data_IF_977810806016
#
_entry.id   IF_977810806016
#
_cell.length_a   1.000
_cell.length_b   1.000
_cell.length_c   1.000
_cell.angle_alpha   90.00
_cell.angle_beta   90.00
_cell.angle_gamma   90.00
#
_symmetry.space_group_name_H-M   'P 1'
#
loop_
_entity.id
_entity.type
_entity.pdbx_description
1 polymer ?
#
# COMPACT_ATOMS: atom_id res chain seq x y z
N UNK A 1 14.60 13.82 14.24
CA UNK A 1 13.29 13.00 14.76
C UNK A 1 12.35 12.74 13.20
N UNK A 2 12.62 10.55 13.54
CA UNK A 2 12.25 10.29 12.38
C UNK A 2 10.66 9.80 12.08
N UNK A 3 10.12 10.22 10.71
CA UNK A 3 8.74 10.75 10.69
C UNK A 3 7.64 8.84 10.31
N UNK A 4 6.78 9.34 10.83
CA UNK A 4 5.97 7.42 10.53
C UNK A 4 5.39 7.78 9.05
N UNK A 5 5.54 6.61 8.58
CA UNK A 5 5.29 5.89 7.40
C UNK A 5 3.58 6.13 6.93
N UNK A 6 3.22 7.35 6.06
CA UNK A 6 1.97 6.76 5.65
C UNK A 6 1.31 6.26 4.73
N UNK A 7 0.86 5.48 4.38
CA UNK A 7 0.73 4.19 3.39
C UNK A 7 -0.92 5.15 2.50
N UNK A 8 -1.26 5.65 1.54
CA UNK A 8 -2.34 5.84 0.75
C UNK A 8 -2.24 4.42 -0.44
N UNK A 9 -3.39 3.67 -0.16
CA UNK A 9 -3.93 2.99 -0.83
C UNK A 9 -5.01 2.97 -1.32
N UNK A 10 -5.10 2.79 -2.85
CA UNK A 10 -6.06 3.01 -4.04
C UNK A 10 -6.67 2.28 -4.44
N UNK A 11 -7.88 1.92 -3.56
CA UNK A 11 -8.44 0.34 -3.44
C UNK A 11 -9.59 0.23 -4.71
N UNK A 12 -9.60 0.97 -5.51
CA UNK A 12 -10.31 0.33 -6.91
C UNK A 12 -9.38 0.27 -8.07
N UNK A 13 -9.02 -0.76 -8.78
CA UNK A 13 -8.65 -1.33 -9.92
C UNK A 13 -9.47 -0.81 -11.24
N UNK A 14 -10.76 -0.49 -11.45
CA UNK A 14 -11.49 -0.26 -12.44
C UNK A 14 -11.07 0.90 -13.33
N UNK A 15 -11.08 1.21 -14.64
CA UNK A 15 -10.44 2.16 -15.43
C UNK A 15 -11.61 3.48 -15.40
N UNK A 16 -10.91 4.33 -15.19
CA UNK A 16 -12.06 5.79 -14.78
C UNK A 16 -11.89 5.96 -13.11
N UNK A 17 -11.35 5.45 -12.89
CA UNK A 17 -11.09 5.46 -10.87
C UNK A 17 -11.16 6.48 -10.37
N UNK A 18 -12.02 6.93 -9.44
CA UNK A 18 -11.51 8.13 -8.78
C UNK A 18 -10.30 7.89 -8.01
N UNK A 19 -10.37 7.16 -6.96
CA UNK A 19 -9.30 7.07 -6.40
C UNK A 19 -8.13 7.39 -6.91
N UNK A 20 -7.45 7.90 -7.74
CA UNK A 20 -6.10 7.76 -8.23
C UNK A 20 -6.00 9.42 -8.10
N UNK A 21 -6.89 10.18 -9.02
CA UNK A 21 -6.90 11.85 -8.53
C UNK A 21 -7.45 11.94 -7.34
N UNK A 22 -7.80 11.39 -6.87
CA UNK A 22 -7.88 12.00 -5.22
C UNK A 22 -6.75 11.97 -4.12
N UNK A 23 -6.33 10.08 -4.68
CA UNK A 23 -4.80 9.66 -4.05
C UNK A 23 -3.71 11.12 -4.64
N UNK A 24 -3.68 11.51 -5.35
CA UNK A 24 -2.81 12.25 -6.07
C UNK A 24 -3.14 13.63 -5.26
N UNK A 25 -4.08 14.11 -5.28
CA UNK A 25 -4.24 15.17 -4.72
C UNK A 25 -3.62 14.89 -2.91
N UNK A 26 -4.25 14.22 -2.44
CA UNK A 26 -3.87 14.06 -0.69
C UNK A 26 -2.28 13.76 -0.32
N UNK A 27 -2.09 13.41 -1.35
CA UNK A 27 -0.27 12.80 -1.65
C UNK A 27 -0.13 14.44 -1.34
N UNK A 28 0.18 15.47 -2.45
CA UNK A 28 0.32 16.68 -2.11
C UNK A 28 -0.01 17.41 -1.04
N UNK A 29 -0.87 17.51 -0.31
CA UNK A 29 -0.95 17.77 1.22
C UNK A 29 -0.49 17.23 1.99
N UNK A 30 -0.43 15.62 1.85
CA UNK A 30 0.38 15.31 3.12
C UNK A 30 2.11 15.38 3.17
N UNK A 31 2.60 16.04 1.79
CA UNK A 31 3.85 16.60 1.59
C UNK A 31 3.55 17.97 2.25
N UNK A 32 3.37 18.35 1.84
CA UNK A 32 3.17 20.20 2.27
C UNK A 32 3.02 20.22 3.93
N UNK A 33 2.11 19.03 4.33
CA UNK A 33 2.12 18.95 6.02
C UNK A 33 3.44 18.28 6.82
N UNK A 34 4.55 17.95 6.11
CA UNK A 34 5.49 17.38 6.35
C UNK A 34 6.08 16.53 7.24
N UNK A 35 5.07 15.93 7.97
CA UNK A 35 5.36 15.16 9.29
C UNK A 35 5.43 13.77 8.81
N UNK A 36 5.34 13.11 7.83
CA UNK A 36 4.99 11.79 7.17
C UNK A 36 6.39 11.73 6.06
N UNK A 37 7.18 10.22 6.09
CA UNK A 37 7.18 9.63 4.92
C UNK A 37 5.92 9.20 3.66
N UNK A 38 5.96 9.20 3.08
CA UNK A 38 5.01 8.97 2.26
C UNK A 38 5.01 7.95 1.43
N UNK A 39 4.13 6.96 0.76
CA UNK A 39 3.81 6.09 0.01
C UNK A 39 2.74 5.64 -0.27
N UNK A 40 2.28 5.86 -1.82
CA UNK A 40 1.41 5.89 -2.05
C UNK A 40 1.28 4.06 -3.55
N UNK A 41 0.41 3.39 -2.73
CA UNK A 41 -0.29 1.89 -3.23
C UNK A 41 -1.19 1.99 -4.08
N UNK A 42 -0.79 1.94 -5.31
CA UNK A 42 -1.94 1.63 -6.54
C UNK A 42 -2.65 0.05 -6.63
N UNK A 43 -3.65 -0.07 -6.10
CA UNK A 43 -4.14 -2.13 -5.68
C UNK A 43 -4.13 -2.30 -7.72
N UNK A 44 -4.54 -1.57 -8.54
CA UNK A 44 -4.71 -1.36 -10.02
C UNK A 44 -2.84 -1.70 -10.36
N UNK A 45 -1.88 -1.02 -10.41
CA UNK A 45 -0.63 -1.70 -10.07
C UNK A 45 0.10 -2.84 -10.09
N UNK A 46 -0.52 -3.02 -8.68
CA UNK A 46 -0.28 -4.22 -7.23
C UNK A 46 -0.72 -5.56 -8.39
N UNK A 47 -1.43 -4.93 -9.10
CA UNK A 47 -2.17 -6.42 -9.76
C UNK A 47 -2.22 -7.51 -9.26
N UNK A 48 -3.09 -7.35 -7.56
CA UNK A 48 -3.25 -8.47 -6.76
C UNK A 48 -4.88 -9.54 -7.46
N UNK A 49 -4.39 -10.47 -8.05
CA UNK A 49 -5.76 -11.36 -8.01
C UNK A 49 -6.28 -11.69 -6.76
N UNK A 50 -7.70 -11.62 -7.13
CA UNK A 50 -8.45 -12.40 -6.15
C UNK A 50 -8.75 -13.89 -6.00
N UNK A 51 -8.34 -14.16 -4.64
CA UNK A 51 -8.62 -15.32 -4.19
C UNK A 51 -7.56 -16.36 -4.63
N UNK A 52 -6.41 -15.92 -5.28
CA UNK A 52 -5.32 -16.73 -5.69
C UNK A 52 -4.38 -17.51 -5.15
N UNK A 53 -4.47 -17.88 -3.54
CA UNK A 53 -4.02 -18.22 -2.85
C UNK A 53 -4.41 -19.77 -2.69
N UNK A 54 -3.75 -20.63 -1.72
CA UNK A 54 -4.27 -21.75 -1.68
C UNK A 54 -5.01 -22.02 -0.40
N UNK A 55 -4.11 -20.97 0.61
CA UNK A 55 -4.20 -21.28 1.86
C UNK A 55 -5.17 -19.68 1.93
N UNK A 56 -5.66 -19.86 3.39
CA UNK A 56 -6.64 -18.66 4.11
C UNK A 56 -5.73 -17.45 4.36
N UNK A 57 -5.74 -16.19 4.47
CA UNK A 57 -4.95 -15.12 4.56
C UNK A 57 -4.32 -14.78 5.98
N UNK A 58 -5.41 -15.60 6.63
CA UNK A 58 -5.23 -15.30 8.27
C UNK A 58 -4.24 -16.47 8.70
N UNK A 59 -3.84 -17.31 7.90
CA UNK A 59 -2.53 -18.11 8.11
C UNK A 59 -1.29 -17.76 7.78
N UNK A 60 -1.10 -16.66 7.39
CA UNK A 60 0.09 -15.88 6.40
C UNK A 60 0.99 -17.16 5.39
N UNK A 61 0.67 -18.34 4.97
CA UNK A 61 0.98 -19.34 4.68
C UNK A 61 1.07 -19.12 3.00
N UNK A 62 1.85 -18.33 2.58
CA UNK A 62 1.74 -17.50 0.75
C UNK A 62 2.41 -18.11 0.26
N UNK A 63 2.13 -18.67 -0.97
CA UNK A 63 2.52 -19.62 -1.84
C UNK A 63 3.41 -18.49 -2.65
N UNK A 64 2.41 -17.63 -3.38
CA UNK A 64 2.68 -16.44 -4.69
C UNK A 64 4.01 -15.49 -4.18
N UNK A 65 4.83 -15.37 -4.69
CA UNK A 65 5.69 -13.93 -4.78
C UNK A 65 4.57 -12.70 -4.82
N UNK A 66 3.89 -12.49 -5.79
CA UNK A 66 3.26 -11.12 -5.40
C UNK A 66 2.53 -11.17 -4.18
N UNK A 67 1.82 -11.96 -3.62
CA UNK A 67 1.35 -11.78 -2.37
C UNK A 67 1.85 -11.39 -1.11
N UNK A 68 3.40 -12.00 -1.16
CA UNK A 68 4.64 -12.18 -0.36
C UNK A 68 5.12 -10.53 -0.57
N UNK A 69 4.94 -9.88 -1.62
CA UNK A 69 5.71 -8.73 -2.02
C UNK A 69 4.58 -7.86 -1.28
N UNK A 70 3.24 -7.89 -1.39
CA UNK A 70 1.97 -7.57 -0.79
C UNK A 70 1.89 -7.46 0.39
N UNK A 71 2.33 -8.83 1.13
CA UNK A 71 2.66 -8.43 2.62
C UNK A 71 3.70 -7.67 3.09
N UNK A 72 4.74 -7.88 2.47
CA UNK A 72 5.80 -6.92 2.97
C UNK A 72 5.60 -5.45 3.33
N UNK A 73 4.64 -5.23 1.49
CA UNK A 73 4.64 -3.79 1.40
C UNK A 73 3.38 -3.12 2.36
N UNK A 74 2.29 -3.79 3.15
CA UNK A 74 1.54 -3.74 4.42
C UNK A 74 2.30 -3.85 5.33
N UNK A 75 3.42 -4.86 5.81
CA UNK A 75 3.79 -5.01 7.09
C UNK A 75 5.12 -3.44 7.32
N UNK A 76 5.66 -3.78 5.86
CA UNK A 76 6.72 -2.23 5.73
C UNK A 76 6.12 -1.01 7.21
N UNK A 77 7.29 -0.81 8.24
CA UNK A 77 7.02 0.72 9.25
C UNK A 77 7.96 1.16 9.05
N UNK A 78 8.21 2.45 9.14
CA UNK A 78 9.50 3.36 9.45
C UNK A 78 10.65 2.77 10.28
N UNK A 79 11.49 2.83 9.84
CA UNK A 79 12.76 1.38 10.97
C UNK A 79 12.84 2.65 12.50
N UNK A 80 12.13 2.37 13.78
CA UNK A 80 12.32 2.88 15.12
C UNK A 80 13.89 2.82 14.89
N UNK A 81 14.87 4.07 14.72
CA UNK A 81 16.41 3.88 15.47
C UNK A 81 15.85 3.31 17.16
N UNK A 82 17.28 2.19 17.04
CA UNK A 82 17.23 1.94 18.46
C UNK A 82 18.44 3.01 19.14
#
# INVERSE_FOLDING_TARGET
>A
MTKPLLKIVIGSTRPGRVGLPVSQWFHRQAVDHGGFEIQVVDLAVVNLPMMDEPNHPRLHQYAHQHTKDWSQTIERRTPSCS
#
